data_IF_261012884473
#
_entry.id   IF_261012884473
#
_cell.length_a   1.000
_cell.length_b   1.000
_cell.length_c   1.000
_cell.angle_alpha   90.00
_cell.angle_beta   90.00
_cell.angle_gamma   90.00
#
_symmetry.space_group_name_H-M   'P 1'
#
loop_
_entity.id
_entity.type
_entity.pdbx_description
1 polymer ?
#
# COMPACT_ATOMS: atom_id res chain seq x y z
N UNK A 1 -12.92 46.11 22.33
CA UNK A 1 -12.51 44.61 22.24
C UNK A 1 -10.99 44.57 22.16
N UNK A 2 -10.76 43.58 23.29
CA UNK A 2 -9.72 43.31 23.96
C UNK A 2 -8.82 42.86 22.50
N UNK A 3 -7.97 42.37 22.88
CA UNK A 3 -6.64 41.38 22.40
C UNK A 3 -7.02 39.88 22.14
N UNK A 4 -8.00 39.43 22.77
CA UNK A 4 -8.26 38.04 23.09
C UNK A 4 -9.49 37.98 22.45
N UNK A 5 -10.52 38.46 22.26
CA UNK A 5 -11.38 39.07 22.05
C UNK A 5 -11.32 39.18 20.40
N UNK A 6 -10.08 39.98 19.65
CA UNK A 6 -9.85 40.46 18.48
C UNK A 6 -9.36 38.59 18.35
N UNK A 7 -8.18 38.25 18.69
CA UNK A 7 -7.35 36.67 18.68
C UNK A 7 -9.02 35.90 18.07
N UNK A 8 -9.52 35.80 19.08
CA UNK A 8 -10.68 34.64 18.77
C UNK A 8 -11.70 34.75 17.76
N UNK A 9 -12.30 36.30 17.78
CA UNK A 9 -13.08 36.50 16.09
C UNK A 9 -12.25 36.55 14.59
N UNK A 10 -10.89 36.79 14.65
CA UNK A 10 -9.99 36.13 13.99
C UNK A 10 -10.30 35.03 13.78
N UNK A 11 -10.05 34.36 14.49
CA UNK A 11 -9.82 32.91 14.03
C UNK A 11 -11.06 32.14 13.83
N UNK A 12 -12.11 32.49 14.25
CA UNK A 12 -13.52 31.91 14.03
C UNK A 12 -14.01 32.41 12.66
N UNK A 13 -14.13 33.78 12.43
CA UNK A 13 -15.30 34.11 11.16
C UNK A 13 -14.39 35.31 10.82
N UNK A 14 -12.99 35.51 10.74
CA UNK A 14 -12.13 36.21 9.26
C UNK A 14 -11.29 34.96 8.79
N UNK A 15 -10.48 34.59 9.02
CA UNK A 15 -8.97 33.69 8.74
C UNK A 15 -9.12 32.34 8.10
N UNK A 16 -9.37 32.25 6.86
CA UNK A 16 -9.28 30.79 6.05
C UNK A 16 -9.00 29.77 6.82
N UNK A 17 -9.69 28.29 7.02
CA UNK A 17 -8.95 27.62 7.54
C UNK A 17 -8.45 26.03 6.40
N UNK A 18 -8.21 25.62 6.64
CA UNK A 18 -8.17 24.62 6.02
C UNK A 18 -9.09 23.19 6.44
N UNK A 19 -10.27 22.62 5.72
CA UNK A 19 -10.92 22.51 6.16
C UNK A 19 -11.14 20.74 6.35
N UNK A 20 -10.01 20.52 7.06
CA UNK A 20 -9.94 18.97 7.57
C UNK A 20 -9.13 18.95 8.15
N UNK A 21 -9.27 17.95 9.27
CA UNK A 21 -8.30 17.39 10.53
C UNK A 21 -6.97 16.92 10.16
N UNK A 22 -6.22 17.05 10.76
CA UNK A 22 -4.77 16.32 10.40
C UNK A 22 -4.57 14.93 10.91
N UNK A 23 -5.33 14.58 12.44
CA UNK A 23 -4.90 13.85 13.48
C UNK A 23 -5.45 12.61 12.39
N UNK A 24 -6.67 12.30 12.15
CA UNK A 24 -7.15 10.81 11.16
C UNK A 24 -5.96 10.88 10.18
N UNK A 25 -5.22 11.68 9.41
CA UNK A 25 -4.10 10.92 8.31
C UNK A 25 -2.81 10.98 8.80
N UNK A 26 -2.55 10.82 10.01
CA UNK A 26 -1.23 10.68 11.41
C UNK A 26 -1.89 9.06 11.53
N UNK A 27 -2.98 8.80 12.36
CA UNK A 27 -3.77 7.82 12.89
C UNK A 27 -3.98 6.68 11.48
N UNK A 28 -4.03 7.09 10.46
CA UNK A 28 -4.44 6.32 8.88
C UNK A 28 -2.30 5.83 8.56
N UNK A 29 -2.01 6.98 8.53
CA UNK A 29 -0.44 6.47 8.34
C UNK A 29 0.47 5.20 9.10
N UNK A 30 -0.05 5.40 11.08
CA UNK A 30 0.76 4.84 11.75
C UNK A 30 0.18 3.46 11.46
N UNK A 31 -1.25 3.27 11.16
CA UNK A 31 -1.93 2.21 11.07
C UNK A 31 -1.38 1.29 10.01
N UNK A 32 -1.04 1.67 9.05
CA UNK A 32 -0.31 1.20 7.69
C UNK A 32 0.94 0.93 7.79
N UNK A 33 1.89 1.47 8.73
CA UNK A 33 3.31 1.81 8.78
C UNK A 33 3.65 0.33 9.27
N UNK A 34 3.13 -0.59 9.72
CA UNK A 34 3.25 -2.18 9.61
C UNK A 34 2.76 -3.04 8.14
N UNK A 35 2.14 -2.45 7.13
CA UNK A 35 2.26 -3.06 6.11
C UNK A 35 2.36 -3.91 5.06
N UNK A 36 3.44 -2.79 5.09
CA UNK A 36 4.45 -3.83 3.88
C UNK A 36 5.66 -4.40 5.04
N UNK A 37 6.42 -4.47 5.95
CA UNK A 37 6.63 -5.71 6.78
C UNK A 37 5.98 -6.96 6.90
N UNK A 38 4.87 -6.95 7.44
CA UNK A 38 3.75 -7.78 7.26
C UNK A 38 3.70 -8.62 5.98
N UNK A 39 3.24 -8.07 4.80
CA UNK A 39 3.53 -8.61 3.73
C UNK A 39 4.89 -9.31 3.20
N UNK A 40 5.83 -8.78 3.58
CA UNK A 40 7.65 -9.24 3.45
C UNK A 40 7.57 -10.65 4.44
N UNK A 41 6.95 -10.53 5.26
CA UNK A 41 7.28 -11.57 6.08
C UNK A 41 6.56 -12.46 5.73
N UNK A 42 5.05 -12.19 5.48
CA UNK A 42 4.31 -14.19 4.66
C UNK A 42 4.83 -13.88 3.81
N UNK A 43 5.48 -13.49 2.59
CA UNK A 43 6.01 -13.51 1.38
C UNK A 43 7.23 -14.32 1.69
N UNK A 44 8.39 -13.98 2.70
CA UNK A 44 9.61 -14.57 3.21
C UNK A 44 9.40 -15.98 3.58
N UNK A 45 8.08 -16.03 4.82
CA UNK A 45 7.85 -17.68 4.99
C UNK A 45 7.03 -18.60 3.98
N UNK A 46 6.49 -18.28 3.36
CA UNK A 46 5.95 -19.20 2.07
C UNK A 46 7.56 -19.58 0.92
N UNK A 47 8.28 -18.53 0.89
CA UNK A 47 9.41 -18.29 -0.19
C UNK A 47 10.63 -19.72 0.70
N UNK A 48 10.50 -20.04 1.84
CA UNK A 48 11.13 -20.74 2.67
C UNK A 48 10.25 -22.39 2.47
N UNK A 49 9.40 -22.02 2.50
CA UNK A 49 8.56 -23.49 1.60
C UNK A 49 8.80 -24.26 0.22
N UNK A 50 8.45 -22.89 -0.42
CA UNK A 50 8.76 -23.45 -2.03
C UNK A 50 10.61 -23.68 -2.24
N UNK A 51 11.51 -23.06 -1.06
CA UNK A 51 12.75 -23.27 -1.60
C UNK A 51 13.20 -24.76 -1.08
N UNK A 52 12.63 -25.48 -0.19
CA UNK A 52 13.00 -26.84 0.35
C UNK A 52 11.90 -27.73 -0.96
N UNK A 53 10.62 -27.07 -1.26
CA UNK A 53 9.93 -28.12 -2.00
C UNK A 53 10.57 -27.99 -3.65
N UNK A 54 11.33 -26.95 -3.91
CA UNK A 54 12.23 -26.85 -5.05
C UNK A 54 13.76 -27.30 -5.08
N UNK A 55 14.36 -27.82 -3.74
CA UNK A 55 15.25 -28.68 -3.64
C UNK A 55 14.98 -30.22 -3.93
N UNK A 56 13.75 -30.44 -3.10
CA UNK A 56 13.28 -31.89 -2.97
C UNK A 56 13.13 -32.49 -4.44
N UNK A 57 13.00 -32.25 -4.99
CA UNK A 57 12.84 -32.60 -6.80
C UNK A 57 13.64 -31.53 -7.99
N UNK A 58 13.17 -32.43 -9.12
CA UNK A 58 13.95 -31.60 -10.45
C UNK A 58 12.85 -31.76 -11.65
N UNK A 59 12.68 -31.05 -12.68
CA UNK A 59 12.00 -30.91 -13.72
C UNK A 59 11.36 -30.24 -14.07
N UNK A 60 10.85 -29.83 -15.62
CA UNK A 60 10.25 -28.57 -16.05
C UNK A 60 9.44 -27.97 -15.29
N UNK A 61 8.50 -28.93 -14.93
CA UNK A 61 7.66 -28.05 -14.32
C UNK A 61 7.62 -27.57 -12.88
N UNK A 62 9.00 -28.04 -12.11
CA UNK A 62 9.36 -27.33 -10.83
C UNK A 62 10.20 -25.97 -11.29
N UNK A 63 11.18 -25.73 -12.28
CA UNK A 63 11.51 -24.86 -12.95
C UNK A 63 10.44 -23.75 -13.06
N UNK A 64 9.67 -23.98 -13.98
CA UNK A 64 8.66 -23.26 -14.31
C UNK A 64 7.62 -22.50 -12.64
N UNK A 65 7.42 -23.62 -11.98
CA UNK A 65 7.01 -22.96 -10.81
C UNK A 65 7.70 -22.16 -9.46
N UNK A 66 8.98 -22.23 -9.89
CA UNK A 66 9.86 -21.38 -9.04
C UNK A 66 10.16 -20.12 -9.87
N UNK A 67 10.13 -19.95 -11.02
CA UNK A 67 9.89 -18.68 -12.07
C UNK A 67 8.78 -18.08 -11.94
N UNK A 68 7.83 -18.84 -11.89
CA UNK A 68 6.80 -17.89 -11.64
C UNK A 68 6.53 -17.48 -10.25
N UNK A 69 6.95 -18.14 -9.10
CA UNK A 69 6.44 -17.71 -7.53
C UNK A 69 7.69 -16.77 -7.39
N UNK A 70 8.77 -16.80 -8.26
CA UNK A 70 9.86 -15.32 -8.11
C UNK A 70 9.39 -14.52 -8.66
N UNK A 71 8.50 -14.13 -9.65
CA UNK A 71 7.58 -13.42 -10.36
C UNK A 71 6.65 -12.83 -9.45
N UNK A 72 5.99 -13.00 -9.01
CA UNK A 72 5.11 -13.18 -7.97
C UNK A 72 5.59 -12.44 -6.90
N UNK A 73 6.50 -13.36 -6.29
CA UNK A 73 7.06 -12.23 -4.67
C UNK A 73 7.61 -11.42 -5.27
N UNK A 74 8.32 -11.06 -6.05
CA UNK A 74 9.39 -9.83 -6.54
C UNK A 74 8.81 -8.69 -7.10
N UNK A 75 7.68 -9.28 -8.04
CA UNK A 75 7.26 -7.87 -8.97
C UNK A 75 5.88 -7.77 -8.07
N UNK A 76 4.83 -8.89 -8.00
CA UNK A 76 3.95 -8.43 -7.43
C UNK A 76 3.41 -8.61 -5.78
N UNK A 77 3.70 -9.35 -5.34
CA UNK A 77 3.86 -8.77 -3.58
C UNK A 77 4.75 -7.46 -3.07
N UNK A 78 6.40 -7.36 -3.90
CA UNK A 78 6.56 -5.96 -3.54
C UNK A 78 5.78 -5.04 -4.44
N UNK A 79 5.36 -5.10 -5.24
CA UNK A 79 4.76 -3.61 -5.57
C UNK A 79 3.58 -3.40 -4.77
N UNK A 80 2.47 -4.50 -4.28
CA UNK A 80 1.80 -4.13 -3.02
C UNK A 80 2.24 -3.70 -1.99
N UNK A 81 3.26 -3.96 -1.68
CA UNK A 81 4.35 -3.34 -0.24
C UNK A 81 4.60 -1.85 -0.67
N UNK A 82 5.30 -1.60 -1.62
CA UNK A 82 5.69 -0.30 -2.30
C UNK A 82 4.20 0.78 -2.13
N UNK A 83 3.17 0.28 -2.63
CA UNK A 83 1.72 1.07 -2.77
C UNK A 83 1.48 1.30 -1.20
N UNK A 84 1.65 0.43 -0.27
CA UNK A 84 1.19 0.63 0.90
C UNK A 84 2.19 1.40 1.80
N UNK A 85 3.70 1.40 1.37
CA UNK A 85 4.62 2.57 1.99
C UNK A 85 4.36 3.95 1.59
N UNK A 86 3.72 3.86 0.20
CA UNK A 86 3.43 4.86 -0.75
C UNK A 86 2.57 5.90 -0.31
N UNK A 87 1.14 4.99 0.34
CA UNK A 87 0.13 5.56 0.93
C UNK A 87 0.72 6.04 2.23
N UNK A 88 1.32 5.39 3.12
CA UNK A 88 1.39 5.56 4.33
C UNK A 88 2.38 6.79 4.50
N UNK A 89 3.18 6.99 3.31
CA UNK A 89 3.76 8.44 3.52
C UNK A 89 3.42 9.61 3.08
N UNK A 90 2.09 9.63 1.72
CA UNK A 90 1.46 10.54 1.06
C UNK A 90 0.76 10.61 2.59
N UNK A 91 -0.22 9.91 3.37
CA UNK A 91 -1.16 10.41 4.32
C UNK A 91 -0.31 11.10 5.38
N UNK A 92 0.83 10.99 5.59
CA UNK A 92 1.77 11.33 6.84
C UNK A 92 1.66 12.97 6.35
N UNK A 93 2.01 12.91 5.19
CA UNK A 93 2.72 14.06 4.63
C UNK A 93 1.25 15.21 4.16
N UNK A 94 0.12 14.73 4.14
CA UNK A 94 -0.61 15.47 4.23
C UNK A 94 -1.17 15.78 5.35
N UNK A 95 -1.46 15.38 6.72
CA UNK A 95 -1.50 15.65 7.85
C UNK A 95 -0.46 17.26 8.03
N UNK A 96 0.91 16.30 7.87
CA UNK A 96 1.68 17.84 8.45
C UNK A 96 1.20 19.05 7.09
N UNK A 97 0.60 18.66 6.03
CA UNK A 97 0.63 20.31 5.37
C UNK A 97 -0.58 21.11 6.06
N UNK A 98 -1.62 20.01 6.80
CA UNK A 98 -3.01 20.76 7.09
C UNK A 98 -2.26 20.96 8.69
N UNK A 99 -1.93 20.43 9.37
CA UNK A 99 -0.75 20.73 10.61
C UNK A 99 0.02 22.07 10.30
N UNK A 100 0.80 21.79 9.53
CA UNK A 100 1.44 23.48 9.39
C UNK A 100 0.65 24.74 8.90
N UNK A 101 -0.47 23.88 8.14
CA UNK A 101 -1.18 25.35 7.70
C UNK A 101 -2.03 26.14 8.96
N UNK A 102 -2.40 25.25 9.88
CA UNK A 102 -3.11 25.35 11.32
C UNK A 102 -2.58 26.31 11.44
N UNK A 103 -1.00 26.06 12.23
CA UNK A 103 -0.06 26.58 12.58
C UNK A 103 0.20 28.31 11.83
N UNK A 104 0.25 28.20 10.45
CA UNK A 104 0.84 29.68 10.10
C UNK A 104 -0.53 30.26 10.23
N UNK A 105 -1.91 29.66 10.23
CA UNK A 105 -2.79 30.71 10.30
C UNK A 105 -3.05 31.53 11.86
N UNK A 106 -2.80 30.47 13.23
CA UNK A 106 -2.24 30.88 14.23
C UNK A 106 -1.54 32.23 14.38
N UNK A 107 -0.69 31.78 13.68
CA UNK A 107 0.90 33.22 13.45
C UNK A 107 0.32 34.62 12.74
N UNK A 108 -0.49 34.00 11.56
CA UNK A 108 -1.45 35.53 11.13
C UNK A 108 -2.56 36.46 11.84
N UNK A 109 -3.07 35.35 12.60
CA UNK A 109 -3.68 36.33 13.73
C UNK A 109 -3.43 36.80 14.94
N UNK A 110 -2.00 35.96 15.18
CA UNK A 110 -1.36 36.94 16.51
C UNK A 110 -0.76 38.38 16.07
N UNK A 111 0.06 38.04 14.43
CA UNK A 111 0.55 39.42 13.71
C UNK A 111 -0.52 40.34 13.62
N UNK A 112 -2.06 40.19 13.43
CA UNK A 112 -2.99 41.08 13.07
C UNK A 112 -3.51 41.52 14.03
N UNK A 113 -3.59 40.66 15.24
CA UNK A 113 -3.90 41.37 16.75
C UNK A 113 -2.43 42.65 17.14
N UNK A 114 -1.35 41.94 16.72
CA UNK A 114 -0.30 42.96 16.84
C UNK A 114 -0.37 44.45 16.27
N UNK A 115 -0.64 44.11 15.33
CA UNK A 115 -0.67 45.42 14.43
C UNK A 115 -1.76 46.12 14.49
N UNK A 116 -3.11 45.39 15.26
CA UNK A 116 -4.47 46.61 15.34
C UNK A 116 -4.25 47.22 16.54
N UNK A 117 -3.32 46.72 17.07
CA UNK A 117 -3.20 47.28 19.00
C UNK A 117 -2.05 48.08 18.39
N UNK A 118 -1.46 48.11 17.62
CA UNK A 118 0.09 49.24 17.48
C UNK A 118 -1.04 50.43 17.11
N UNK A 119 -1.86 49.89 15.88
CA UNK A 119 -3.03 50.81 15.29
C UNK A 119 -3.51 52.23 16.06
N UNK A 120 -3.97 51.10 17.01
CA UNK A 120 -5.07 51.62 18.42
C UNK A 120 -4.64 52.33 19.08
N UNK A 121 -3.36 52.17 19.45
CA UNK A 121 -2.17 52.81 20.31
C UNK A 121 -1.54 54.16 19.56
N UNK A 122 -1.42 54.18 18.33
CA UNK A 122 -1.27 55.14 17.80
C UNK A 122 -1.95 56.22 17.61
N UNK A 123 -3.44 55.66 17.34
CA UNK A 123 -4.67 56.11 17.56
C UNK A 123 -5.33 57.46 17.94
N UNK A 124 -5.31 57.15 19.63
CA UNK A 124 -5.12 57.55 20.76
C UNK A 124 -4.50 58.93 20.35
N UNK A 125 -3.80 58.83 19.95
CA UNK A 125 -2.82 60.92 19.57
C UNK A 125 -3.34 60.76 18.21
N UNK A 126 -4.76 60.25 17.51
CA UNK A 126 -5.09 61.06 16.38
C UNK A 126 -6.73 61.00 16.44
N UNK A 127 -7.37 61.11 17.52
CA UNK A 127 -8.90 61.28 17.51
C UNK A 127 -9.42 60.33 16.86
N UNK A 128 -9.15 59.29 17.13
CA UNK A 128 -10.60 58.37 16.76
C UNK A 128 -10.52 57.84 14.99
N UNK A 129 -9.28 58.20 14.56
CA UNK A 129 -9.54 57.41 12.94
C UNK A 129 -8.74 56.56 13.13
N UNK A 130 -8.75 55.29 14.01
CA UNK A 130 -8.24 53.95 14.61
C UNK A 130 -8.97 53.06 14.26
N UNK A 131 -10.59 52.91 13.72
CA UNK A 131 -11.41 51.97 13.44
C UNK A 131 -11.45 51.64 12.08
N UNK A 132 -10.88 52.74 11.26
CA UNK A 132 -10.11 52.90 9.70
C UNK A 132 -8.73 51.97 9.32
N UNK A 133 -7.88 52.47 10.54
CA UNK A 133 -6.69 52.04 10.59
C UNK A 133 -6.39 50.28 10.56
N UNK A 134 -7.65 50.20 11.44
CA UNK A 134 -7.25 48.61 11.82
C UNK A 134 -8.35 47.69 10.50
N UNK A 135 -8.80 48.00 9.53
CA UNK A 135 -9.19 47.28 8.59
C UNK A 135 -7.84 46.93 7.29
N UNK A 136 -7.25 47.66 7.24
CA UNK A 136 -6.17 46.94 6.05
C UNK A 136 -5.52 45.59 7.28
N UNK A 137 -4.89 45.56 7.63
CA UNK A 137 -4.27 44.60 8.31
C UNK A 137 -5.36 43.77 8.62
N UNK A 138 -6.98 43.58 8.79
CA UNK A 138 -7.79 42.69 8.95
C UNK A 138 -7.82 41.83 7.70
N UNK A 139 -7.81 43.09 6.88
CA UNK A 139 -7.95 42.29 4.96
C UNK A 139 -6.62 41.88 4.60
N UNK A 140 -5.55 41.88 5.23
CA UNK A 140 -4.40 41.81 4.75
C UNK A 140 -4.17 40.22 5.25
N UNK A 141 -4.81 39.67 6.89
CA UNK A 141 -4.65 38.92 7.15
C UNK A 141 -5.76 37.36 6.57
N UNK A 142 -6.68 38.02 6.53
CA UNK A 142 -7.77 37.48 5.70
C UNK A 142 -7.20 37.12 4.29
N UNK A 143 -6.01 38.37 3.54
CA UNK A 143 -5.92 37.37 2.08
C UNK A 143 -4.63 36.57 2.15
N UNK A 144 -3.59 36.90 3.56
CA UNK A 144 -2.92 36.10 3.11
C UNK A 144 -2.90 34.80 4.11
N UNK A 145 -4.06 33.93 4.86
CA UNK A 145 -4.75 33.39 4.89
C UNK A 145 -5.36 32.40 4.00
N UNK A 146 -6.14 33.15 3.07
CA UNK A 146 -6.96 32.16 2.25
C UNK A 146 -5.75 31.78 0.90
N UNK A 147 -4.90 32.25 0.85
CA UNK A 147 -3.56 32.04 0.10
C UNK A 147 -2.72 31.15 0.35
N UNK A 148 -2.43 30.71 2.09
CA UNK A 148 -1.98 29.59 2.75
C UNK A 148 -2.61 28.54 1.98
N UNK A 149 -4.38 28.56 2.50
CA UNK A 149 -4.99 27.83 2.72
C UNK A 149 -5.31 27.09 1.06
N UNK A 150 -5.30 27.93 0.24
CA UNK A 150 -5.13 27.25 -1.64
C UNK A 150 -3.43 26.79 -2.08
N UNK A 151 -2.66 27.32 -1.06
CA UNK A 151 -0.90 26.46 -1.51
C UNK A 151 -1.43 24.88 -0.54
N UNK A 152 -1.81 24.80 0.35
CA UNK A 152 -1.97 23.76 1.25
C UNK A 152 -2.74 22.58 0.11
N UNK A 153 -4.31 23.23 -0.51
CA UNK A 153 -5.24 22.62 -0.74
C UNK A 153 -4.29 21.97 -2.33
N UNK A 154 -3.40 22.88 -3.10
CA UNK A 154 -3.17 22.80 -4.34
C UNK A 154 -1.86 21.75 -3.94
N UNK A 155 -1.44 21.56 -3.04
CA UNK A 155 -0.10 20.62 -2.41
C UNK A 155 -0.74 19.89 -2.53
N UNK A 156 -1.62 19.39 -1.36
CA UNK A 156 -2.40 17.62 -1.26
C UNK A 156 -3.19 17.17 -2.74
N UNK A 157 -3.82 18.24 -3.41
CA UNK A 157 -4.37 17.72 -4.51
C UNK A 157 -3.16 16.78 -5.55
N UNK A 158 -2.28 17.83 -5.43
CA UNK A 158 -1.05 17.58 -5.66
C UNK A 158 -0.08 15.96 -5.86
N UNK A 159 0.18 15.95 -4.34
CA UNK A 159 0.35 14.66 -4.11
C UNK A 159 -0.07 13.30 -4.02
N UNK A 160 -2.05 13.31 -3.57
CA UNK A 160 -3.11 12.45 -4.34
C UNK A 160 -2.81 12.30 -5.53
N UNK A 161 -2.66 13.05 -6.14
CA UNK A 161 -2.72 12.69 -7.66
C UNK A 161 -1.48 12.20 -8.27
N UNK A 162 -0.13 12.68 -7.46
CA UNK A 162 1.28 11.44 -7.57
C UNK A 162 0.91 10.28 -7.36
N UNK A 163 0.47 10.00 -6.36
CA UNK A 163 -0.15 8.78 -5.71
C UNK A 163 -1.11 8.19 -6.69
N UNK A 164 -1.91 8.40 -7.03
CA UNK A 164 -3.10 7.52 -8.18
C UNK A 164 -1.80 7.05 -9.48
N UNK A 165 -1.13 8.04 -9.91
CA UNK A 165 -0.16 8.15 -10.53
C UNK A 165 1.29 6.96 -10.50
N UNK A 166 1.20 6.77 -9.17
CA UNK A 166 2.73 6.13 -8.79
C UNK A 166 1.97 4.26 -9.40
N UNK A 167 2.91 3.64 -10.09
CA UNK A 167 2.89 2.68 -10.97
C UNK A 167 2.54 1.32 -9.95
N UNK A 168 2.99 1.33 -8.66
CA UNK A 168 2.54 0.46 -7.39
C UNK A 168 1.54 0.85 -6.90
N UNK A 169 0.47 1.90 -6.89
CA UNK A 169 -0.86 1.96 -6.29
C UNK A 169 -1.57 1.22 -7.31
N UNK A 170 -1.26 2.37 -9.51
CA UNK A 170 -2.70 1.91 -10.27
C UNK A 170 -2.21 0.80 -10.64
N UNK A 171 -0.91 0.26 -10.19
CA UNK A 171 -1.12 -1.79 -10.80
C UNK A 171 -1.98 -2.77 -9.47
N UNK A 172 -2.46 -1.87 -8.59
CA UNK A 172 -3.01 -2.59 -7.63
C UNK A 172 -4.33 -3.92 -7.84
N UNK A 173 -5.37 -3.79 -8.61
CA UNK A 173 -5.89 -4.30 -9.65
C UNK A 173 -5.98 -5.01 -10.47
N UNK A 174 -4.77 -5.18 -10.70
CA UNK A 174 -4.26 -6.32 -11.82
C UNK A 174 -3.49 -6.51 -11.06
N UNK A 175 -2.73 -6.22 -9.81
CA UNK A 175 -2.06 -7.82 -9.00
C UNK A 175 -2.99 -8.55 -8.61
N UNK A 176 -4.17 -7.66 -8.22
CA UNK A 176 -5.30 -8.66 -7.62
C UNK A 176 -6.02 -9.88 -8.57
N UNK A 177 -5.88 -9.10 -9.83
CA UNK A 177 -6.68 -10.05 -10.95
C UNK A 177 -5.54 -11.46 -11.43
N UNK A 178 -4.09 -10.77 -10.91
CA UNK A 178 -3.54 -11.87 -11.63
C UNK A 178 -3.48 -13.11 -10.46
N UNK A 179 -3.38 -12.60 -9.18
CA UNK A 179 -3.43 -13.58 -8.14
C UNK A 179 -4.59 -14.31 -7.88
N UNK A 180 -5.68 -13.97 -8.37
CA UNK A 180 -6.97 -14.36 -8.15
C UNK A 180 -7.07 -15.60 -9.58
N UNK A 181 -5.95 -15.71 -10.34
CA UNK A 181 -6.47 -16.81 -11.31
C UNK A 181 -7.42 -16.34 -12.71
N UNK A 182 -8.17 -15.01 -12.19
CA UNK A 182 -9.32 -14.71 -13.12
C UNK A 182 -8.27 -13.69 -14.87
N UNK A 183 -7.19 -13.85 -14.33
CA UNK A 183 -6.18 -13.12 -15.41
C UNK A 183 -5.20 -13.91 -15.76
N UNK A 184 -4.71 -13.72 -17.15
CA UNK A 184 -3.52 -14.74 -17.90
C UNK A 184 -2.19 -14.96 -17.59
N UNK A 185 -2.00 -13.85 -15.82
CA UNK A 185 -1.15 -14.50 -14.97
C UNK A 185 -1.34 -15.69 -14.06
N UNK A 186 -1.92 -16.59 -13.97
CA UNK A 186 -2.43 -18.07 -12.95
C UNK A 186 -1.01 -18.57 -13.14
N UNK A 187 -0.63 -19.89 -12.68
CA UNK A 187 0.34 -20.72 -12.93
C UNK A 187 -0.28 -21.48 -13.87
N UNK A 188 -1.01 -21.87 -14.20
CA UNK A 188 -1.08 -22.87 -15.55
C UNK A 188 -0.95 -22.54 -16.33
N UNK A 189 -1.22 -21.26 -17.18
CA UNK A 189 -0.29 -21.40 -18.14
C UNK A 189 1.10 -21.81 -18.08
N UNK A 190 1.89 -20.93 -17.05
CA UNK A 190 2.98 -20.73 -16.68
C UNK A 190 3.90 -22.51 -17.34
N UNK A 191 2.94 -23.53 -16.52
CA UNK A 191 3.19 -25.16 -15.80
C UNK A 191 2.69 -25.48 -17.03
N UNK A 192 1.84 -24.90 -18.29
CA UNK A 192 1.54 -25.36 -19.98
C UNK A 192 2.36 -25.35 -20.79
N UNK A 193 3.05 -24.13 -20.75
CA UNK A 193 3.99 -23.69 -21.12
C UNK A 193 5.68 -23.94 -21.15
N UNK A 194 5.88 -24.36 -20.06
CA UNK A 194 7.25 -25.09 -19.91
C UNK A 194 8.27 -23.54 -20.43
N UNK A 195 7.68 -22.52 -20.00
CA UNK A 195 8.44 -21.28 -20.20
C UNK A 195 8.94 -20.21 -19.03
N UNK A 196 10.29 -20.37 -19.21
CA UNK A 196 10.80 -19.31 -18.21
C UNK A 196 10.39 -17.91 -18.76
N UNK A 197 9.98 -16.85 -17.74
CA UNK A 197 9.51 -15.90 -17.23
C UNK A 197 10.63 -14.86 -16.98
N UNK A 198 12.01 -14.61 -17.72
CA UNK A 198 12.65 -13.50 -16.96
C UNK A 198 12.51 -12.67 -15.97
N UNK A 199 13.01 -12.66 -14.59
CA UNK A 199 12.99 -12.11 -13.79
C UNK A 199 14.10 -11.24 -13.45
N UNK A 200 13.99 -9.99 -13.75
CA UNK A 200 15.35 -9.43 -12.76
C UNK A 200 15.22 -9.21 -11.85
N UNK A 201 16.12 -9.94 -10.68
CA UNK A 201 15.72 -9.57 -9.24
C UNK A 201 16.05 -8.27 -8.60
N UNK A 202 15.56 -7.83 -8.06
CA UNK A 202 16.08 -6.76 -6.85
C UNK A 202 15.93 -7.47 -5.35
N UNK A 203 17.12 -7.24 -4.87
CA UNK A 203 16.84 -7.00 -2.76
C UNK A 203 16.56 -7.59 -2.44
N UNK A 204 17.75 -8.18 -1.00
CA UNK A 204 17.32 -8.95 -0.11
C UNK A 204 16.76 -9.17 1.01
N UNK A 205 15.43 -7.66 0.50
CA UNK A 205 14.27 -8.22 1.77
C UNK A 205 13.12 -9.39 1.20
N UNK A 206 13.23 -9.65 0.17
CA UNK A 206 12.00 -10.17 -0.19
C UNK A 206 12.17 -11.94 -0.60
N UNK A 207 13.40 -12.37 -0.15
CA UNK A 207 13.62 -13.53 -0.10
C UNK A 207 14.77 -14.24 -1.00
N UNK A 208 16.06 -14.88 -0.48
CA UNK A 208 17.21 -15.13 -1.63
C UNK A 208 16.50 -16.06 -2.71
N UNK A 209 17.30 -15.57 -4.11
CA UNK A 209 16.85 -16.32 -5.56
C UNK A 209 16.62 -17.76 -5.33
N UNK A 210 15.40 -18.16 -5.85
CA UNK A 210 15.15 -19.38 -5.78
C UNK A 210 16.47 -20.49 -6.87
N UNK A 211 16.37 -21.98 -6.81
CA UNK A 211 17.46 -22.51 -7.30
C UNK A 211 16.73 -22.39 -8.88
N UNK A 212 17.25 -21.71 -9.91
CA UNK A 212 17.15 -21.79 -11.62
C UNK A 212 17.79 -22.99 -11.90
N UNK A 213 17.02 -24.09 -12.28
CA UNK A 213 17.97 -25.05 -13.33
C UNK A 213 18.32 -24.37 -14.48
N UNK A 214 19.40 -24.11 -14.41
CA UNK A 214 20.52 -23.59 -15.51
C UNK A 214 21.19 -24.78 -15.91
N UNK A 215 19.84 -25.48 -17.24
CA UNK A 215 20.81 -26.53 -17.77
C UNK A 215 18.98 -27.52 -18.38
N UNK A 216 18.80 -26.82 -19.91
CA UNK A 216 18.52 -27.56 -20.23
C UNK A 216 19.03 -28.64 -21.04
N UNK A 217 19.76 -29.78 -20.36
CA UNK A 217 20.45 -30.91 -21.01
C UNK A 217 18.86 -31.87 -20.82
N UNK A 218 19.07 -32.67 -21.99
CA UNK A 218 18.56 -33.61 -22.02
C UNK A 218 18.94 -34.81 -21.30
N UNK A 219 18.38 -35.62 -20.55
CA UNK A 219 19.10 -36.82 -19.73
C UNK A 219 18.74 -36.13 -18.15
N UNK A 220 18.41 -34.91 -17.43
CA UNK A 220 18.47 -34.99 -16.04
C UNK A 220 17.00 -35.73 -15.69
N UNK A 221 17.10 -36.66 -14.59
CA UNK A 221 15.85 -36.99 -14.64
C UNK A 221 14.61 -36.65 -13.53
N UNK A 222 13.66 -37.23 -13.62
CA UNK A 222 12.29 -36.06 -13.16
C UNK A 222 12.31 -37.27 -11.79
N UNK A 223 12.59 -36.31 -10.69
CA UNK A 223 12.32 -36.30 -9.31
C UNK A 223 11.56 -35.93 -8.66
N UNK A 224 10.68 -36.21 -8.27
CA UNK A 224 9.56 -35.55 -7.51
C UNK A 224 9.36 -36.39 -6.30
N UNK A 225 9.66 -35.85 -4.67
CA UNK A 225 9.09 -36.13 -3.41
C UNK A 225 7.78 -35.73 -3.28
N UNK A 226 6.66 -36.27 -3.55
CA UNK A 226 5.41 -36.83 -3.23
C UNK A 226 5.21 -35.93 -1.61
N UNK A 227 6.37 -35.90 -0.60
CA UNK A 227 5.56 -36.04 0.48
C UNK A 227 6.06 -34.38 0.52
N UNK A 228 7.08 -34.30 0.33
CA UNK A 228 7.24 -32.86 0.33
C UNK A 228 6.38 -31.73 -1.00
N UNK A 229 5.65 -31.91 -1.72
CA UNK A 229 4.84 -31.52 -2.22
C UNK A 229 3.33 -31.14 -1.66
N UNK A 230 2.82 -32.67 -0.22
CA UNK A 230 2.05 -32.52 -0.16
C UNK A 230 2.06 -31.24 1.25
N UNK A 231 3.50 -31.56 2.07
CA UNK A 231 3.98 -30.92 3.21
C UNK A 231 4.03 -28.98 2.82
N UNK A 232 4.77 -29.37 1.42
CA UNK A 232 4.62 -27.79 1.03
C UNK A 232 3.06 -27.11 0.54
N UNK A 233 2.20 -27.81 0.31
CA UNK A 233 1.06 -27.40 0.19
C UNK A 233 0.43 -26.83 1.43
N UNK A 234 0.34 -27.68 2.52
CA UNK A 234 0.10 -27.32 4.00
C UNK A 234 0.56 -26.15 4.48
N UNK A 235 1.94 -25.97 4.44
CA UNK A 235 2.54 -25.24 4.81
C UNK A 235 2.39 -23.55 4.39
N UNK A 236 1.89 -23.54 2.63
CA UNK A 236 1.38 -22.51 2.10
C UNK A 236 -0.15 -21.82 2.41
N UNK A 237 -0.78 -22.95 2.88
CA UNK A 237 -1.90 -22.58 3.43
C UNK A 237 -1.83 -21.95 4.87
N UNK A 238 -0.84 -22.28 5.74
CA UNK A 238 -0.55 -21.93 7.25
C UNK A 238 -0.42 -20.73 6.92
N UNK A 239 0.82 -20.00 5.93
CA UNK A 239 1.23 -18.56 5.69
C UNK A 239 0.03 -17.81 5.23
N UNK A 240 -1.54 -18.57 4.16
CA UNK A 240 -2.37 -17.60 3.69
C UNK A 240 -3.48 -17.52 5.13
N UNK A 241 -3.01 -18.10 6.23
CA UNK A 241 -4.10 -17.59 7.50
C UNK A 241 -3.64 -15.86 8.06
N UNK A 242 -2.15 -16.12 7.79
CA UNK A 242 -0.84 -14.76 8.20
C UNK A 242 -1.03 -13.58 7.49
N UNK A 243 -1.59 -13.93 5.89
CA UNK A 243 -2.16 -13.06 4.74
C UNK A 243 -3.06 -12.56 5.02
N UNK A 244 -4.53 -13.24 5.28
CA UNK A 244 -5.75 -12.73 5.73
C UNK A 244 -5.34 -12.07 6.63
N UNK A 245 -4.54 -12.07 7.79
CA UNK A 245 -4.74 -11.41 8.83
C UNK A 245 -3.89 -9.91 8.82
N UNK A 246 -3.31 -10.15 7.61
CA UNK A 246 -2.17 -8.50 7.33
C UNK A 246 -3.87 -7.45 7.07
N UNK A 247 -4.74 -7.53 6.58
CA UNK A 247 -6.05 -6.28 6.27
C UNK A 247 -6.69 -6.05 7.48
N UNK A 248 -6.93 -7.39 8.37
CA UNK A 248 -7.29 -6.72 9.72
C UNK A 248 -6.38 -5.84 10.55
N UNK A 249 -5.00 -6.57 10.91
CA UNK A 249 -4.07 -5.57 11.31
C UNK A 249 -3.75 -3.89 11.05
N UNK A 250 -3.87 -3.77 9.90
CA UNK A 250 -3.28 -2.50 9.10
C UNK A 250 -4.43 -1.61 8.14
N UNK A 251 -4.71 -1.98 7.40
CA UNK A 251 -5.42 -1.71 6.49
C UNK A 251 -6.85 -1.27 7.19
N UNK A 252 -7.79 -2.11 7.66
CA UNK A 252 -9.33 -1.87 7.98
C UNK A 252 -8.98 -0.96 9.49
N UNK A 253 -8.26 -0.53 10.41
CA UNK A 253 -7.65 0.28 10.98
C UNK A 253 -7.22 1.84 10.29
N UNK A 254 -6.51 1.76 9.59
CA UNK A 254 -6.40 3.04 8.27
C UNK A 254 -7.53 3.36 7.74
N UNK A 255 -8.44 2.37 7.18
CA UNK A 255 -9.61 2.76 6.33
C UNK A 255 -10.49 3.76 7.33
N UNK A 256 -10.52 3.31 8.63
CA UNK A 256 -11.75 3.56 10.14
C UNK A 256 -11.56 5.08 10.26
N UNK A 257 -9.47 5.85 10.05
CA UNK A 257 -8.92 6.88 10.33
C UNK A 257 -9.57 7.66 9.21
N UNK A 258 -9.39 7.21 7.77
CA UNK A 258 -9.42 7.71 6.58
C UNK A 258 -11.46 7.87 6.63
N UNK A 259 -12.13 7.59 7.33
CA UNK A 259 -13.12 7.58 7.28
C UNK A 259 -13.74 8.96 8.50
N UNK A 260 -12.99 8.95 9.30
CA UNK A 260 -12.97 10.23 10.60
C UNK A 260 -12.04 11.25 9.78
N UNK A 261 -11.41 11.14 9.27
CA UNK A 261 -11.09 11.94 8.21
C UNK A 261 -11.88 12.91 7.48
N UNK A 262 -12.58 12.18 6.58
CA UNK A 262 -13.91 12.72 5.77
C UNK A 262 -15.09 13.23 6.36
N UNK A 263 -15.24 12.91 7.34
CA UNK A 263 -16.13 13.97 8.61
C UNK A 263 -15.62 15.31 8.95
N UNK A 264 -14.44 15.64 8.31
CA UNK A 264 -13.92 16.75 8.92
C UNK A 264 -13.83 18.24 8.37
N UNK A 265 -14.56 17.99 6.97
CA UNK A 265 -14.54 18.80 6.12
C UNK A 265 -14.75 18.78 4.46
N UNK A 266 -14.94 19.43 3.74
CA UNK A 266 -15.05 19.72 2.07
C UNK A 266 -13.34 18.98 1.75
N UNK A 267 -12.31 19.43 2.63
CA UNK A 267 -10.82 19.05 2.16
C UNK A 267 -10.65 17.77 2.71
N UNK A 268 -11.55 17.58 3.41
CA UNK A 268 -11.09 16.15 4.33
C UNK A 268 -11.80 15.00 3.67
N UNK A 269 -13.29 15.63 3.34
CA UNK A 269 -14.07 14.34 2.04
C UNK A 269 -13.04 14.12 0.92
N UNK A 270 -12.37 15.33 0.44
CA UNK A 270 -11.56 15.24 -0.82
C UNK A 270 -10.89 13.76 -0.65
N UNK A 271 -9.70 14.22 0.19
CA UNK A 271 -8.88 13.65 0.75
C UNK A 271 -8.93 12.22 0.65
N UNK A 272 -9.91 11.66 1.62
CA UNK A 272 -10.47 10.55 2.02
C UNK A 272 -11.14 9.62 0.93
N UNK A 273 -11.85 10.13 -0.10
CA UNK A 273 -12.02 10.01 -1.21
C UNK A 273 -11.15 8.95 -2.48
N UNK A 274 -10.08 9.78 -2.10
CA UNK A 274 -8.57 9.37 -3.23
C UNK A 274 -7.84 8.01 -2.00
N UNK A 275 -7.39 8.59 -1.11
CA UNK A 275 -6.92 7.60 0.14
C UNK A 275 -7.60 6.11 0.16
N UNK A 276 -8.81 6.52 0.34
CA UNK A 276 -10.34 4.98 0.18
C UNK A 276 -10.30 4.39 -1.00
N UNK A 277 -10.33 4.97 -1.99
CA UNK A 277 -9.78 3.89 -2.94
C UNK A 277 -8.51 3.21 -3.11
N UNK A 278 -7.50 3.40 -2.16
CA UNK A 278 -6.21 2.80 -2.34
C UNK A 278 -6.71 2.36 -1.18
N UNK A 279 -6.85 2.49 -0.31
CA UNK A 279 -6.85 1.22 0.68
C UNK A 279 -7.82 0.29 0.38
N UNK A 280 -8.80 0.31 0.17
CA UNK A 280 -9.78 -0.83 -0.36
C UNK A 280 -8.48 -1.79 -1.21
N UNK A 281 -8.14 -0.99 -2.53
CA UNK A 281 -7.32 -1.89 -3.47
C UNK A 281 -6.08 -2.84 -2.70
N UNK A 282 -5.48 -1.89 -1.70
CA UNK A 282 -4.28 -2.67 -0.94
C UNK A 282 -4.89 -4.06 0.09
N UNK A 283 -6.35 -3.96 -0.18
CA UNK A 283 -6.86 -5.14 1.08
C UNK A 283 -7.36 -6.02 -0.37
N UNK A 284 -7.83 -5.53 -1.15
CA UNK A 284 -7.90 -6.74 -2.14
C UNK A 284 -6.55 -7.49 -2.60
N UNK A 285 -5.81 -6.54 -2.82
CA UNK A 285 -4.47 -6.75 -3.53
C UNK A 285 -3.94 -8.00 -2.35
N UNK A 286 -3.79 -7.88 -0.84
CA UNK A 286 -3.44 -8.68 0.02
C UNK A 286 -4.34 -10.24 0.21
N UNK A 287 -5.56 -9.70 0.02
CA UNK A 287 -6.41 -10.81 -0.01
C UNK A 287 -6.51 -11.61 -0.98
N UNK A 288 -6.09 -11.01 -2.59
CA UNK A 288 -5.92 -11.90 -3.62
C UNK A 288 -4.60 -12.76 -3.20
N UNK A 289 -3.48 -12.30 -2.53
CA UNK A 289 -2.53 -13.04 -2.25
C UNK A 289 -2.29 -14.35 -1.10
N UNK A 290 -3.41 -13.56 -0.43
CA UNK A 290 -3.82 -15.55 0.67
C UNK A 290 -4.64 -16.04 -0.14
N UNK A 291 -5.48 -15.46 -1.32
CA UNK A 291 -6.61 -16.83 -1.82
C UNK A 291 -5.45 -17.34 -2.57
N UNK A 292 -4.14 -16.56 -2.95
CA UNK A 292 -3.41 -17.73 -3.79
C UNK A 292 -2.48 -18.48 -3.29
N UNK A 293 -2.24 -18.13 -1.73
CA UNK A 293 -1.26 -19.26 -0.76
C UNK A 293 -1.99 -20.31 -0.55
N UNK A 294 -3.45 -19.89 -0.45
CA UNK A 294 -4.34 -21.08 0.17
C UNK A 294 -5.11 -21.85 -0.73
N UNK A 295 -5.45 -21.37 -2.36
CA UNK A 295 -6.32 -22.53 -3.30
C UNK A 295 -4.79 -22.28 -4.25
N UNK A 296 -4.72 -21.70 -5.24
CA UNK A 296 -3.96 -21.77 -6.81
C UNK A 296 -2.59 -21.89 -6.87
N UNK A 297 -1.70 -21.79 -5.74
CA UNK A 297 -0.23 -22.21 -5.76
C UNK A 297 -0.13 -23.67 -5.08
N UNK A 298 -0.82 -23.93 -4.04
CA UNK A 298 -0.60 -25.21 -3.47
C UNK A 298 -1.71 -26.33 -4.05
N UNK A 299 -2.30 -26.04 -5.11
CA UNK A 299 -3.50 -26.91 -6.03
C UNK A 299 -2.01 -27.29 -6.90
N UNK A 300 -1.83 -26.14 -7.93
CA UNK A 300 -0.51 -26.39 -8.31
C UNK A 300 0.32 -27.38 -8.15
N UNK A 301 1.02 -26.84 -7.09
CA UNK A 301 2.03 -28.32 -6.32
C UNK A 301 1.69 -29.17 -6.09
N UNK A 302 0.45 -29.54 -5.86
CA UNK A 302 -0.10 -30.81 -5.97
C UNK A 302 -0.34 -31.32 -6.91
N UNK A 303 -1.08 -30.97 -7.90
CA UNK A 303 -1.45 -31.28 -9.67
C UNK A 303 0.16 -31.78 -10.18
N UNK A 304 1.41 -31.15 -9.72
CA UNK A 304 2.50 -31.45 -10.73
C UNK A 304 2.90 -32.59 -9.88
N UNK A 305 2.85 -33.33 -8.73
CA UNK A 305 3.11 -34.42 -7.55
C UNK A 305 2.19 -35.50 -8.16
N UNK A 306 1.26 -35.25 -8.32
CA UNK A 306 -0.02 -36.02 -8.68
C UNK A 306 0.23 -36.51 -10.55
N UNK A 307 0.56 -35.46 -11.50
CA UNK A 307 1.10 -36.10 -13.04
C UNK A 307 1.93 -37.10 -13.47
N UNK A 308 2.81 -36.41 -11.92
CA UNK A 308 4.62 -37.57 -12.09
C UNK A 308 3.95 -38.60 -11.60
N UNK A 309 3.13 -38.84 -10.44
CA UNK A 309 2.42 -40.46 -9.94
C UNK A 309 1.82 -41.45 -11.02
N UNK A 310 0.49 -40.67 -11.84
CA UNK A 310 -0.05 -41.17 -12.56
C UNK A 310 1.04 -41.53 -13.88
N UNK A 311 1.98 -40.81 -14.60
CA UNK A 311 3.26 -41.28 -15.42
C UNK A 311 4.18 -42.69 -14.85
N UNK A 312 3.99 -42.44 -13.64
CA UNK A 312 4.69 -43.47 -12.97
C UNK A 312 4.02 -44.59 -12.60
N UNK A 313 2.96 -44.51 -12.31
CA UNK A 313 1.77 -46.10 -11.97
C UNK A 313 1.95 -46.10 -13.54
N UNK A 314 1.49 -46.09 -14.46
CA UNK A 314 1.24 -45.97 -16.10
C UNK A 314 2.46 -46.94 -16.54
N UNK A 315 3.68 -45.82 -16.51
CA UNK A 315 5.02 -47.00 -16.96
C UNK A 315 5.06 -48.07 -16.36
N UNK A 316 4.78 -48.29 -14.66
CA UNK A 316 5.08 -49.89 -13.81
C UNK A 316 3.94 -50.60 -14.41
N UNK A 317 2.85 -50.21 -14.50
CA UNK A 317 1.88 -51.40 -15.22
C UNK A 317 2.32 -51.95 -17.42
N UNK A 318 2.35 -50.88 -17.67
CA UNK A 318 3.21 -51.22 -19.06
C UNK A 318 4.59 -52.31 -18.47
N UNK A 319 5.45 -51.70 -17.83
CA UNK A 319 6.36 -52.64 -17.79
C UNK A 319 6.15 -53.76 -17.41
N UNK A 320 5.26 -54.03 -16.00
CA UNK A 320 4.67 -54.97 -15.42
C UNK A 320 3.81 -56.06 -16.58
N UNK A 321 3.55 -55.47 -17.59
CA UNK A 321 2.58 -56.59 -18.44
C UNK A 321 3.28 -56.78 -19.26
N UNK A 322 4.47 -56.88 -19.58
CA UNK A 322 5.41 -57.23 -20.20
C UNK A 322 6.68 -58.46 -20.18
N UNK A 323 6.02 -58.69 -18.73
CA UNK A 323 7.16 -59.69 -18.25
C UNK A 323 6.46 -60.75 -18.01
#
# INVERSE_FOLDING_TARGET
MDATELYQFLMTDVLEQPKAEQEPYHSLADSLGGYAGALSNAAANANQHMTRLLSSGSGEAMDALGEHWNTVRTQKVQSVADAGTRTTDVAREIADSIAATKSQIVGIASQCVQDVLAAQAAAVLTFGAAEAAALPAVQAAKTVSAQVVAKCNQHIASRLSLLQQDPAVAGLPDVAASLSGTASGGIAPALAAGAAVAGAGGGDAWGRPLPSGGGSGAGKGIEVDHAEHVRAAGALREVATEAYGIPAGTVTPAAAQNGVGAGSGDLGAAISATLGTVLDNLGKATTAFGDYLNGTLPDAVLRISGDQQTTDDGNRNRFGSMG
#
